data_IF_613605160077
#
_entry.id   IF_613605160077
#
_cell.length_a   1.000
_cell.length_b   1.000
_cell.length_c   1.000
_cell.angle_alpha   90.00
_cell.angle_beta   90.00
_cell.angle_gamma   90.00
#
_symmetry.space_group_name_H-M   'P 1'
#
loop_
_entity.id
_entity.type
_entity.pdbx_description
1 polymer ?
#
# COMPACT_ATOMS: atom_id res chain seq x y z
N UNK A 1 -3.88 -5.29 -4.62
CA UNK A 1 -2.69 -5.39 -5.50
C UNK A 1 -3.01 -4.39 -6.72
N UNK A 2 -4.52 -4.83 -7.54
CA UNK A 2 -5.02 -4.11 -8.77
C UNK A 2 -4.32 -2.78 -9.05
N UNK A 3 -4.23 -1.83 -8.17
CA UNK A 3 -3.73 -0.74 -8.27
C UNK A 3 -1.79 -0.22 -8.49
N UNK A 4 -1.08 -1.16 -7.90
CA UNK A 4 0.29 -1.44 -8.73
C UNK A 4 0.95 -1.89 -9.66
N UNK A 5 -0.21 -2.75 -10.07
CA UNK A 5 -0.12 -2.90 -11.86
C UNK A 5 -0.65 -2.06 -12.47
N UNK A 6 -1.95 -1.15 -12.54
CA UNK A 6 -1.87 -0.16 -13.12
C UNK A 6 -1.34 1.01 -13.34
N UNK A 7 -0.41 1.40 -12.32
CA UNK A 7 0.84 2.50 -12.66
C UNK A 7 2.31 2.29 -12.87
N UNK A 8 2.25 0.33 -13.65
CA UNK A 8 3.68 0.71 -14.31
C UNK A 8 5.17 0.12 -13.23
N UNK A 9 4.58 0.02 -11.82
CA UNK A 9 5.31 0.10 -10.80
C UNK A 9 6.22 -1.33 -10.56
N UNK A 10 5.71 -2.29 -11.11
CA UNK A 10 6.00 -3.78 -11.58
C UNK A 10 6.73 -4.30 -12.53
N UNK A 11 6.95 -3.85 -13.56
CA UNK A 11 7.61 -3.68 -15.68
C UNK A 11 8.78 -4.14 -14.71
N UNK A 12 9.32 -3.99 -13.86
CA UNK A 12 11.52 -4.50 -13.96
C UNK A 12 11.31 -4.01 -12.08
N UNK A 13 11.72 -5.56 -12.05
CA UNK A 13 12.48 -6.24 -10.55
C UNK A 13 13.95 -5.81 -10.10
N UNK A 14 14.85 -4.74 -10.82
CA UNK A 14 15.72 -4.84 -11.20
C UNK A 14 16.55 -3.76 -9.56
N UNK A 15 16.02 -3.47 -8.77
CA UNK A 15 16.11 -2.62 -7.58
C UNK A 15 16.47 -3.94 -6.57
N UNK A 16 17.56 -3.23 -5.61
CA UNK A 16 17.74 -4.21 -4.69
C UNK A 16 17.56 -3.05 -3.60
N UNK A 17 16.84 -3.59 -2.40
CA UNK A 17 16.62 -2.87 -1.12
C UNK A 17 17.63 -4.04 0.50
N UNK A 18 17.79 -3.33 0.72
CA UNK A 18 18.81 -4.15 2.26
C UNK A 18 18.90 -3.63 3.13
N UNK A 19 18.72 -3.81 4.47
CA UNK A 19 18.75 -3.15 5.42
C UNK A 19 18.02 -4.08 6.62
N UNK A 20 18.44 -3.65 7.75
CA UNK A 20 17.92 -4.46 9.39
C UNK A 20 16.60 -4.19 9.81
N UNK A 21 15.74 -5.19 9.85
CA UNK A 21 14.73 -4.76 10.36
C UNK A 21 14.24 -6.22 11.78
N UNK A 22 13.34 -5.46 12.48
CA UNK A 22 13.33 -6.21 13.68
C UNK A 22 12.80 -7.80 13.29
N UNK A 23 12.75 -8.76 13.85
CA UNK A 23 12.73 -9.96 13.86
C UNK A 23 10.77 -10.02 13.64
N UNK A 24 10.47 -9.22 15.33
CA UNK A 24 8.78 -9.64 15.83
C UNK A 24 8.05 -8.51 14.24
N UNK A 25 8.51 -7.40 14.20
CA UNK A 25 7.81 -6.85 12.99
C UNK A 25 7.83 -7.35 11.56
N UNK A 26 8.88 -8.38 10.90
CA UNK A 26 8.36 -9.08 10.27
C UNK A 26 7.41 -10.22 10.30
N UNK A 27 7.27 -10.20 11.56
CA UNK A 27 6.31 -11.98 11.93
C UNK A 27 5.46 -11.15 11.94
N UNK A 28 4.83 -9.82 12.51
CA UNK A 28 3.59 -9.35 12.60
C UNK A 28 3.21 -8.86 11.41
N UNK A 29 4.12 -8.14 10.62
CA UNK A 29 3.38 -7.53 9.11
C UNK A 29 2.94 -8.83 8.33
N UNK A 30 4.10 -9.75 8.32
CA UNK A 30 3.72 -11.39 7.22
C UNK A 30 2.10 -11.72 7.81
N UNK A 31 1.78 -11.98 9.26
CA UNK A 31 0.51 -11.99 10.02
C UNK A 31 -0.62 -11.75 9.56
N UNK A 32 -0.34 -10.55 9.40
CA UNK A 32 -1.31 -8.84 9.61
C UNK A 32 -1.53 -8.79 7.60
N UNK A 33 -0.84 -9.40 6.80
CA UNK A 33 -1.17 -9.16 5.61
C UNK A 33 -1.04 -10.88 4.94
N UNK A 34 -0.73 -11.60 5.56
CA UNK A 34 -0.40 -13.18 4.82
C UNK A 34 0.50 -13.57 4.39
N UNK A 35 1.44 -12.46 3.45
CA UNK A 35 2.37 -12.95 2.64
C UNK A 35 3.34 -13.63 3.79
N UNK A 36 4.14 -14.57 2.72
CA UNK A 36 5.13 -15.46 3.23
C UNK A 36 6.60 -15.06 2.80
N UNK A 37 6.49 -14.06 1.92
CA UNK A 37 7.88 -13.53 1.27
C UNK A 37 8.36 -12.38 2.38
N UNK A 38 9.70 -12.25 2.36
CA UNK A 38 10.09 -10.69 2.55
C UNK A 38 10.30 -10.33 1.78
N UNK A 39 10.34 -10.47 0.26
CA UNK A 39 10.38 -9.24 -0.78
C UNK A 39 8.65 -9.21 -1.40
N UNK A 40 8.04 -9.87 -0.97
CA UNK A 40 6.19 -9.52 -1.27
C UNK A 40 6.45 -8.41 -0.28
N UNK A 41 6.99 -9.04 0.90
CA UNK A 41 6.45 -7.91 2.19
C UNK A 41 6.94 -6.77 1.67
N UNK A 42 8.22 -6.54 0.86
CA UNK A 42 8.68 -5.10 0.85
C UNK A 42 8.06 -4.61 -0.03
N UNK A 43 8.11 -5.71 -1.27
CA UNK A 43 7.30 -4.95 -2.42
C UNK A 43 5.93 -4.12 -2.15
N UNK A 44 5.29 -4.90 -1.07
CA UNK A 44 3.63 -4.16 -0.46
C UNK A 44 4.10 -3.14 0.05
N UNK A 45 4.81 -3.23 1.39
CA UNK A 45 5.04 -1.65 1.78
C UNK A 45 5.49 -0.34 0.74
N UNK A 46 6.64 -0.82 -0.06
CA UNK A 46 6.56 0.03 -1.17
C UNK A 46 5.52 0.56 -2.06
N UNK A 47 4.56 -0.31 -2.66
CA UNK A 47 3.40 -0.14 -3.28
C UNK A 47 2.74 0.70 -2.19
N UNK A 48 1.98 0.69 -0.45
CA UNK A 48 1.41 1.39 -0.25
C UNK A 48 2.19 2.91 -0.33
N UNK A 49 3.35 3.12 0.16
CA UNK A 49 3.92 4.41 0.29
C UNK A 49 4.00 4.99 -1.31
N UNK A 50 4.29 4.04 -2.22
CA UNK A 50 3.89 4.75 -3.66
C UNK A 50 2.54 5.10 -4.20
N UNK A 51 1.86 4.73 -3.87
CA UNK A 51 0.27 4.70 -4.24
C UNK A 51 -0.90 5.04 -2.94
N UNK A 52 -0.13 5.86 -1.75
CA UNK A 52 -0.78 6.66 -0.55
C UNK A 52 -1.31 7.88 -1.35
N UNK A 53 -2.66 7.40 -2.03
CA UNK A 53 -3.25 8.32 -3.06
C UNK A 53 -4.21 9.26 -2.21
N UNK A 54 -3.11 10.39 -1.81
CA UNK A 54 -3.58 11.31 -1.10
C UNK A 54 -4.61 11.35 0.41
N UNK A 55 -4.72 10.00 0.26
CA UNK A 55 -5.84 9.42 1.31
C UNK A 55 -6.07 9.97 2.49
N UNK A 56 -4.83 9.92 3.53
CA UNK A 56 -4.77 10.82 4.72
C UNK A 56 -5.53 12.41 4.77
N UNK A 57 -4.62 13.24 3.33
CA UNK A 57 -5.12 14.46 3.09
C UNK A 57 -6.65 14.51 2.61
N UNK A 58 -6.97 13.53 1.82
CA UNK A 58 -8.50 13.66 1.40
C UNK A 58 -9.38 13.43 2.47
N UNK A 59 -9.07 12.53 3.30
CA UNK A 59 -9.78 11.77 4.39
C UNK A 59 -9.70 13.23 5.58
N UNK A 60 -8.56 14.09 5.71
CA UNK A 60 -8.34 14.90 6.61
C UNK A 60 -9.39 16.26 6.42
N UNK A 61 -9.50 16.26 4.88
CA UNK A 61 -10.44 17.83 4.25
C UNK A 61 -11.85 17.04 4.30
N UNK A 62 -11.91 16.08 3.93
CA UNK A 62 -13.42 15.59 3.60
C UNK A 62 -14.32 15.51 4.87
N UNK A 63 -13.42 15.29 6.25
CA UNK A 63 -13.50 15.18 7.51
C UNK A 63 -15.32 14.05 8.03
N UNK A 64 -15.22 13.10 7.10
CA UNK A 64 -15.83 11.93 7.18
C UNK A 64 -17.00 12.52 6.30
N UNK A 65 -17.05 13.56 5.54
CA UNK A 65 -18.26 13.81 4.72
C UNK A 65 -18.24 13.39 3.36
N UNK A 66 -19.15 13.17 2.42
CA UNK A 66 -19.25 13.10 1.37
C UNK A 66 -19.67 13.86 0.62
N UNK A 67 -19.53 14.28 -0.91
CA UNK A 67 -19.77 15.15 -1.65
C UNK A 67 -21.61 14.71 -1.82
N UNK A 68 -22.92 15.69 -1.10
CA UNK A 68 -24.11 15.56 -1.20
C UNK A 68 -24.67 14.87 -2.92
N UNK A 69 -24.14 15.53 -3.71
CA UNK A 69 -24.53 14.89 -5.05
C UNK A 69 -23.76 14.07 -5.81
N UNK A 70 -22.80 13.18 -5.09
CA UNK A 70 -22.31 11.93 -5.48
C UNK A 70 -23.47 10.76 -5.52
N UNK A 71 -23.62 10.47 -6.23
CA UNK A 71 -24.65 9.07 -6.92
C UNK A 71 -24.03 7.97 -6.41
N UNK A 72 -23.92 7.47 -4.87
CA UNK A 72 -23.77 6.32 -4.75
C UNK A 72 -24.62 4.68 -5.29
N UNK A 73 -23.89 4.38 -6.10
CA UNK A 73 -24.82 3.41 -6.97
C UNK A 73 -25.83 2.57 -6.01
N UNK A 74 -26.65 2.61 -5.92
CA UNK A 74 -27.45 1.65 -5.20
C UNK A 74 -28.98 1.53 -6.51
#
# INVERSE_FOLDING_TARGET
MQRAEESGLRAEKNGRIAGRVSADLIKQAKARTGLTSDTELVEFALANVALEDNFAETFRKTRGTVDPTLKLGF
#
